data_IF_800848345214
#
_entry.id   IF_800848345214
#
_cell.length_a   1.000
_cell.length_b   1.000
_cell.length_c   1.000
_cell.angle_alpha   90.00
_cell.angle_beta   90.00
_cell.angle_gamma   90.00
#
_symmetry.space_group_name_H-M   'P 1'
#
loop_
_entity.id
_entity.type
_entity.pdbx_description
1 polymer ?
#
# COMPACT_ATOMS: atom_id res chain seq x y z
N UNK A 1 12.04 12.66 -63.13
CA UNK A 1 10.83 12.62 -62.36
C UNK A 1 10.03 11.34 -61.77
N UNK A 2 10.20 10.36 -62.75
CA UNK A 2 9.68 8.63 -62.27
C UNK A 2 9.99 8.82 -61.39
N UNK A 3 11.63 8.51 -61.33
CA UNK A 3 12.17 7.76 -60.27
C UNK A 3 12.13 8.13 -58.89
N UNK A 4 12.11 9.94 -58.18
CA UNK A 4 12.06 10.16 -57.61
C UNK A 4 10.33 9.99 -56.76
N UNK A 5 9.06 10.21 -57.87
CA UNK A 5 8.21 9.59 -57.35
C UNK A 5 7.94 8.23 -56.53
N UNK A 6 8.26 7.30 -57.27
CA UNK A 6 8.54 6.05 -57.13
C UNK A 6 9.39 6.21 -55.42
N UNK A 7 10.53 6.33 -55.49
CA UNK A 7 11.08 6.79 -54.24
C UNK A 7 10.38 7.28 -53.03
N UNK A 8 9.42 8.30 -53.09
CA UNK A 8 8.88 8.98 -52.44
C UNK A 8 7.75 8.15 -52.06
N UNK A 9 6.81 7.40 -52.79
CA UNK A 9 5.85 6.40 -52.50
C UNK A 9 6.20 5.03 -51.77
N UNK A 10 7.03 4.77 -51.94
CA UNK A 10 8.24 3.46 -51.29
C UNK A 10 8.39 3.90 -49.88
N UNK A 11 8.72 5.43 -49.80
CA UNK A 11 9.07 5.85 -47.95
C UNK A 11 7.57 5.92 -47.54
N UNK A 12 6.81 6.48 -48.34
CA UNK A 12 5.18 6.42 -47.59
C UNK A 12 4.71 5.20 -47.29
N UNK A 13 5.08 4.25 -47.70
CA UNK A 13 4.41 2.81 -47.65
C UNK A 13 5.10 2.40 -46.15
N UNK A 14 6.53 2.17 -45.93
CA UNK A 14 7.43 2.30 -45.08
C UNK A 14 7.01 2.95 -44.07
N UNK A 15 6.93 4.11 -43.75
CA UNK A 15 6.13 5.07 -42.52
C UNK A 15 4.73 4.30 -42.51
N UNK A 16 3.70 4.26 -43.42
CA UNK A 16 2.63 3.81 -43.17
C UNK A 16 2.51 2.22 -42.38
N UNK A 17 3.47 1.67 -42.86
CA UNK A 17 3.91 0.23 -42.11
C UNK A 17 4.14 0.39 -40.66
N UNK A 18 5.01 1.28 -40.82
CA UNK A 18 5.96 1.19 -38.95
C UNK A 18 4.52 2.09 -38.42
N UNK A 19 3.68 3.14 -38.65
CA UNK A 19 3.10 3.59 -37.81
C UNK A 19 1.87 2.79 -37.47
N UNK A 20 1.16 1.51 -38.69
CA UNK A 20 0.22 0.62 -38.04
C UNK A 20 0.65 -0.44 -37.72
N UNK A 21 2.05 -0.54 -37.61
CA UNK A 21 3.22 -1.83 -36.62
C UNK A 21 2.79 -1.06 -35.28
N UNK A 22 3.46 0.21 -35.10
CA UNK A 22 3.37 0.89 -33.58
C UNK A 22 1.93 0.88 -32.87
N UNK A 23 0.79 1.27 -33.74
CA UNK A 23 -0.62 1.42 -33.40
C UNK A 23 -1.16 0.09 -32.82
N UNK A 24 -0.98 -0.90 -33.06
CA UNK A 24 -0.81 -2.39 -33.01
C UNK A 24 -0.59 -2.73 -31.62
N UNK A 25 1.02 -2.39 -32.21
CA UNK A 25 1.97 -2.49 -30.62
C UNK A 25 1.26 -1.85 -29.16
N UNK A 26 0.83 -0.52 -29.77
CA UNK A 26 0.18 0.14 -28.29
C UNK A 26 -1.32 -0.20 -27.73
N UNK A 27 -1.88 -1.14 -28.85
CA UNK A 27 -3.42 -1.39 -28.48
C UNK A 27 -2.97 -2.70 -27.47
N UNK A 28 -2.39 -3.45 -28.40
CA UNK A 28 -1.98 -5.02 -27.10
C UNK A 28 -1.31 -4.40 -25.89
N UNK A 29 -0.44 -3.58 -25.88
CA UNK A 29 0.19 -2.71 -24.60
C UNK A 29 -0.78 -2.58 -23.51
N UNK A 30 -1.91 -1.61 -24.01
CA UNK A 30 -2.84 -1.21 -23.30
C UNK A 30 -3.86 -1.96 -23.03
N UNK A 31 -4.57 -3.78 -23.38
CA UNK A 31 -5.19 -4.68 -23.08
C UNK A 31 -4.43 -5.19 -22.25
N UNK A 32 -3.30 -5.58 -22.26
CA UNK A 32 -2.21 -6.50 -21.85
C UNK A 32 -2.47 -5.32 -20.26
N UNK A 33 -1.94 -4.32 -20.44
CA UNK A 33 -2.09 -3.30 -19.38
C UNK A 33 -3.47 -3.65 -18.28
N UNK A 34 -4.67 -3.11 -19.06
CA UNK A 34 -5.98 -3.38 -18.40
C UNK A 34 -6.20 -4.72 -17.69
N UNK A 35 -5.60 -5.59 -18.23
CA UNK A 35 -6.26 -7.28 -17.78
C UNK A 35 -4.99 -7.79 -16.47
N UNK A 36 -3.65 -6.66 -16.04
CA UNK A 36 -2.89 -6.51 -15.29
C UNK A 36 -3.16 -6.38 -14.12
N UNK A 37 -3.70 -4.88 -15.07
CA UNK A 37 -4.35 -3.98 -13.25
C UNK A 37 -5.63 -4.43 -12.72
N UNK A 38 -6.94 -5.32 -13.32
CA UNK A 38 -7.74 -5.60 -12.80
C UNK A 38 -7.77 -6.80 -11.90
N UNK A 39 -6.53 -8.06 -12.51
CA UNK A 39 -5.78 -9.11 -12.06
C UNK A 39 -5.39 -8.40 -10.53
N UNK A 40 -4.29 -7.23 -9.83
CA UNK A 40 -3.84 -6.73 -9.31
C UNK A 40 -5.03 -6.19 -8.20
N UNK A 41 -5.92 -5.17 -8.97
CA UNK A 41 -7.03 -4.87 -8.47
C UNK A 41 -7.69 -5.36 -7.18
N UNK A 42 -7.81 -6.72 -7.81
CA UNK A 42 -8.75 -8.30 -7.02
C UNK A 42 -7.95 -8.69 -5.87
N UNK A 43 -6.63 -8.55 -6.34
CA UNK A 43 -5.93 -9.15 -5.16
C UNK A 43 -5.70 -7.99 -4.44
N UNK A 44 -5.45 -6.82 -4.37
CA UNK A 44 -5.58 -6.02 -3.43
C UNK A 44 -6.83 -5.41 -2.88
N UNK A 45 -7.41 -5.81 -3.12
CA UNK A 45 -8.74 -6.03 -2.59
C UNK A 45 -9.36 -7.14 -2.11
N UNK A 46 -8.92 -7.98 -2.51
CA UNK A 46 -8.79 -9.49 -1.01
C UNK A 46 -8.27 -9.04 -0.08
N UNK A 47 -6.51 -8.80 -0.31
CA UNK A 47 -6.07 -8.19 0.94
C UNK A 47 -6.12 -7.43 1.95
N UNK A 48 -7.13 -6.08 1.28
CA UNK A 48 -7.89 -5.06 1.99
C UNK A 48 -9.04 -5.60 2.93
N UNK A 49 -9.79 -6.43 2.10
CA UNK A 49 -10.81 -7.23 3.41
C UNK A 49 -10.20 -8.13 4.51
N UNK A 50 -9.22 -8.70 3.91
CA UNK A 50 -8.65 -9.62 5.52
C UNK A 50 -8.07 -8.65 6.05
N UNK A 51 -6.93 -7.82 5.51
CA UNK A 51 -6.30 -6.95 6.58
C UNK A 51 -7.18 -5.96 7.76
N UNK A 52 -8.38 -5.13 6.92
CA UNK A 52 -9.54 -3.96 7.35
C UNK A 52 -9.93 -4.94 8.75
N UNK A 53 -10.61 -6.66 8.60
CA UNK A 53 -11.03 -7.26 9.37
C UNK A 53 -9.80 -7.46 10.63
N UNK A 54 -9.19 -7.55 10.02
CA UNK A 54 -7.69 -7.94 11.18
C UNK A 54 -7.73 -6.67 12.47
N UNK A 55 -7.46 -6.06 11.63
CA UNK A 55 -7.16 -4.63 12.17
C UNK A 55 -7.89 -4.12 13.15
N UNK A 56 -9.03 -4.42 12.18
CA UNK A 56 -10.43 -4.05 13.30
C UNK A 56 -11.22 -4.42 14.39
N UNK A 57 -10.76 -5.92 14.10
CA UNK A 57 -11.39 -7.28 14.33
C UNK A 57 -13.01 -7.34 14.31
N UNK A 58 -13.03 -7.12 12.82
CA UNK A 58 -14.37 -7.45 12.14
C UNK A 58 -14.99 -6.35 11.48
N UNK A 59 -15.90 -6.48 10.47
CA UNK A 59 -16.50 -5.22 10.21
C UNK A 59 -15.99 -5.46 8.45
N UNK A 60 -16.88 -4.79 7.48
CA UNK A 60 -16.31 -5.07 6.06
C UNK A 60 -15.51 -4.28 5.41
N UNK A 61 -15.05 -4.76 4.40
CA UNK A 61 -14.46 -3.29 3.43
C UNK A 61 -14.09 -3.62 2.09
N UNK A 62 -14.21 -2.36 1.14
CA UNK A 62 -14.28 -3.29 -0.08
C UNK A 62 -13.33 -1.88 -1.10
N UNK A 63 -12.88 -2.30 -2.27
CA UNK A 63 -12.56 -1.32 -2.92
C UNK A 63 -13.30 -1.54 -4.29
N UNK A 64 -13.56 -0.31 -5.10
CA UNK A 64 -14.64 -0.36 -6.09
C UNK A 64 -13.97 0.85 -7.11
N UNK A 65 -13.93 0.09 -8.71
CA UNK A 65 -13.45 1.01 -9.85
C UNK A 65 -15.09 1.97 -10.37
N UNK A 66 -14.77 3.38 -10.03
CA UNK A 66 -16.08 4.04 -9.80
C UNK A 66 -16.38 4.21 -11.67
N UNK A 67 -15.44 3.54 -12.74
CA UNK A 67 -15.51 3.74 -14.31
C UNK A 67 -15.27 2.45 -14.65
N UNK A 68 -16.10 1.59 -14.80
CA UNK A 68 -15.61 0.17 -15.18
C UNK A 68 -14.98 0.09 -16.90
N UNK A 69 -15.90 1.42 -17.55
CA UNK A 69 -15.21 1.34 -18.99
C UNK A 69 -13.85 1.98 -19.38
N UNK A 70 -13.33 3.02 -18.25
CA UNK A 70 -12.00 2.60 -18.48
C UNK A 70 -11.28 2.64 -16.94
N UNK A 71 -10.77 1.74 -17.24
CA UNK A 71 -10.56 1.27 -16.29
C UNK A 71 -9.03 1.69 -15.60
N UNK A 72 -8.35 2.07 -16.44
CA UNK A 72 -6.78 2.68 -16.38
C UNK A 72 -6.88 4.35 -15.79
N UNK A 73 -7.98 5.14 -16.22
CA UNK A 73 -8.37 5.95 -15.62
C UNK A 73 -9.20 6.07 -14.47
N UNK A 74 -9.79 5.35 -14.22
CA UNK A 74 -10.82 5.08 -13.10
C UNK A 74 -10.49 5.71 -11.76
N UNK A 75 -11.39 6.33 -10.93
CA UNK A 75 -11.22 6.40 -10.17
C UNK A 75 -11.40 5.36 -8.98
N UNK A 76 -10.71 5.11 -7.74
CA UNK A 76 -11.09 4.39 -6.66
C UNK A 76 -12.04 4.50 -5.87
N UNK A 77 -13.07 3.67 -5.25
CA UNK A 77 -14.11 4.21 -4.03
C UNK A 77 -13.28 3.03 -3.48
N UNK A 78 -13.43 3.79 -1.72
CA UNK A 78 -13.40 2.96 -0.36
C UNK A 78 -15.06 3.33 0.11
N UNK A 79 -15.24 1.65 0.26
CA UNK A 79 -16.13 1.63 1.17
C UNK A 79 -16.28 0.62 2.63
N UNK A 80 -16.15 1.31 3.65
CA UNK A 80 -16.21 0.23 4.87
C UNK A 80 -17.16 0.62 6.03
N UNK A 81 -17.34 -0.87 6.35
CA UNK A 81 -18.04 -0.63 7.75
C UNK A 81 -17.04 -1.53 8.84
N UNK A 82 -16.95 -0.16 9.77
CA UNK A 82 -16.76 -0.75 10.68
C UNK A 82 -17.14 -1.80 11.80
N UNK A 83 -17.27 -2.56 12.83
CA UNK A 83 -17.99 -3.16 13.60
C UNK A 83 -18.54 -2.15 14.63
N UNK A 84 -20.12 -2.80 14.55
CA UNK A 84 -21.27 -1.94 15.30
C UNK A 84 -21.19 -0.83 14.67
N UNK A 85 -20.80 -0.35 13.69
CA UNK A 85 -21.28 1.39 12.56
C UNK A 85 -22.01 0.64 11.25
N UNK A 86 -23.54 1.38 11.41
CA UNK A 86 -23.55 1.60 9.97
C UNK A 86 -22.76 2.45 8.97
N UNK A 87 -21.83 2.41 9.09
CA UNK A 87 -21.18 3.75 7.92
C UNK A 87 -20.68 3.04 6.41
N UNK A 88 -21.06 4.09 5.25
CA UNK A 88 -21.00 3.86 3.89
C UNK A 88 -20.10 4.69 3.30
N UNK A 89 -19.34 6.08 4.25
CA UNK A 89 -18.41 7.17 3.76
C UNK A 89 -17.39 7.17 4.76
N UNK A 90 -16.33 6.60 3.91
CA UNK A 90 -15.38 6.96 4.55
C UNK A 90 -14.76 8.34 5.73
N UNK A 91 -15.51 9.82 4.79
CA UNK A 91 -15.97 10.97 5.40
C UNK A 91 -16.38 11.14 7.25
N UNK A 92 -17.01 9.89 7.06
CA UNK A 92 -17.91 9.80 8.25
C UNK A 92 -17.28 9.07 9.64
N UNK A 93 -16.18 8.44 9.34
CA UNK A 93 -15.35 7.83 9.63
C UNK A 93 -14.34 8.87 10.96
N UNK A 94 -14.32 8.10 11.84
CA UNK A 94 -13.48 8.95 13.05
C UNK A 94 -11.71 9.06 12.32
N UNK A 95 -11.45 9.88 13.24
CA UNK A 95 -9.83 10.55 12.61
C UNK A 95 -8.69 9.15 12.62
N UNK A 96 -8.99 8.08 13.78
CA UNK A 96 -8.27 7.16 14.36
C UNK A 96 -8.74 5.92 13.14
N UNK A 97 -10.43 5.90 13.04
CA UNK A 97 -10.67 4.58 11.89
C UNK A 97 -10.79 5.35 10.51
N UNK A 98 -10.05 6.34 10.34
CA UNK A 98 -9.88 7.07 8.86
C UNK A 98 -8.19 6.41 9.02
N UNK A 99 -7.08 6.96 9.89
CA UNK A 99 -5.50 6.45 10.17
C UNK A 99 -5.58 4.42 10.08
N UNK A 100 -6.75 4.32 10.29
CA UNK A 100 -6.59 2.49 10.69
C UNK A 100 -6.70 1.90 9.06
N UNK A 101 -7.65 2.56 8.63
CA UNK A 101 -8.47 2.64 7.39
C UNK A 101 -7.34 2.78 5.83
N UNK A 102 -6.41 3.17 6.13
CA UNK A 102 -5.31 3.74 5.39
C UNK A 102 -4.36 2.82 5.64
N UNK A 103 -3.72 2.43 7.19
CA UNK A 103 -2.91 1.39 7.06
C UNK A 103 -3.62 -0.24 6.66
N UNK A 104 -4.62 -0.31 6.93
CA UNK A 104 -5.53 -1.48 6.20
C UNK A 104 -4.78 -1.50 4.92
N UNK A 105 -4.99 -0.27 3.78
CA UNK A 105 -4.93 -0.38 2.82
C UNK A 105 -3.10 -0.41 2.13
N UNK A 106 -1.95 -0.12 2.79
CA UNK A 106 -1.27 -0.16 2.94
C UNK A 106 -0.46 -1.23 3.02
N UNK A 107 -1.22 -2.01 4.30
CA UNK A 107 -0.61 -3.24 4.35
C UNK A 107 -0.59 -4.09 2.70
N UNK A 108 -2.43 -4.13 2.78
CA UNK A 108 -3.05 -4.58 2.00
C UNK A 108 -2.11 -4.94 0.49
N UNK A 109 -1.71 -3.61 0.04
CA UNK A 109 -0.52 -3.61 -1.29
C UNK A 109 0.36 -3.96 -1.05
N UNK A 110 0.94 -3.46 0.28
CA UNK A 110 2.50 -4.38 0.81
C UNK A 110 2.64 -5.93 0.75
N UNK A 111 1.34 -6.41 0.95
CA UNK A 111 1.02 -8.06 0.69
C UNK A 111 1.25 -8.60 -0.07
N UNK A 112 1.13 -7.75 -1.32
CA UNK A 112 0.95 -8.11 -3.00
C UNK A 112 2.11 -8.79 -3.39
N UNK A 113 3.03 -7.32 -2.81
CA UNK A 113 4.71 -7.61 -3.37
C UNK A 113 5.22 -7.42 -2.15
N UNK A 114 5.56 -7.74 -0.89
CA UNK A 114 6.76 -7.73 0.02
C UNK A 114 7.92 -7.18 -0.39
N UNK A 115 8.35 -6.03 0.24
CA UNK A 115 9.42 -5.37 0.19
C UNK A 115 10.17 -5.92 0.72
N UNK A 116 11.65 -6.40 0.86
CA UNK A 116 12.70 -6.47 1.75
C UNK A 116 12.82 -5.63 3.25
N UNK A 117 12.23 -4.45 3.05
CA UNK A 117 12.52 -3.75 3.94
C UNK A 117 11.15 -2.72 3.89
N UNK A 118 10.54 -2.27 5.01
CA UNK A 118 9.49 -0.54 5.40
C UNK A 118 9.64 -0.11 6.37
N UNK A 119 10.21 1.37 5.98
CA UNK A 119 9.96 2.46 6.66
C UNK A 119 8.87 2.95 7.41
N UNK A 120 8.50 3.17 8.34
CA UNK A 120 7.01 3.67 9.25
C UNK A 120 7.23 4.45 10.00
N UNK A 121 7.28 5.75 9.60
CA UNK A 121 6.98 6.86 10.52
C UNK A 121 5.55 7.63 10.89
N UNK A 122 5.42 7.21 12.46
CA UNK A 122 4.25 7.49 13.57
C UNK A 122 2.78 7.32 12.56
N UNK A 123 3.04 6.15 11.75
CA UNK A 123 1.68 6.34 10.86
C UNK A 123 0.53 5.53 12.05
N UNK A 124 0.80 5.67 13.28
CA UNK A 124 -0.57 4.92 14.12
C UNK A 124 -0.40 6.11 14.66
N UNK A 125 -0.21 7.15 14.83
CA UNK A 125 -0.41 8.01 15.78
C UNK A 125 -1.32 8.49 16.44
N UNK A 126 -2.54 8.82 15.20
CA UNK A 126 -3.92 8.65 15.08
C UNK A 126 -4.61 7.66 16.18
N UNK A 127 -4.13 7.05 15.75
CA UNK A 127 -4.87 5.41 16.63
C UNK A 127 -4.93 5.34 18.52
N UNK A 128 -5.80 4.96 18.95
CA UNK A 128 -6.11 4.79 20.22
C UNK A 128 -5.43 3.68 20.43
N UNK A 129 -5.07 3.19 21.75
CA UNK A 129 -3.95 1.90 22.46
C UNK A 129 -4.77 0.95 21.74
N UNK A 130 -6.01 -0.10 21.95
CA UNK A 130 -6.32 -0.78 21.56
C UNK A 130 -6.26 -1.15 20.28
N UNK A 131 -6.27 -0.37 19.15
CA UNK A 131 -5.62 -0.16 17.98
C UNK A 131 -4.25 -0.47 17.47
N UNK A 132 -3.59 0.83 18.53
CA UNK A 132 -2.05 0.51 18.59
C UNK A 132 -1.62 -1.12 18.64
N UNK A 133 -2.71 -1.47 19.58
CA UNK A 133 -1.89 -3.16 19.72
C UNK A 133 -2.24 -3.95 18.79
N UNK A 134 -3.34 -3.98 18.14
CA UNK A 134 -3.50 -4.67 16.91
C UNK A 134 -3.02 -4.36 15.86
N UNK A 135 -2.51 -3.30 15.48
CA UNK A 135 -1.71 -2.70 14.73
C UNK A 135 -0.01 -3.33 15.01
N UNK A 136 0.10 -3.10 15.84
CA UNK A 136 1.52 -3.81 16.63
C UNK A 136 1.22 -5.41 16.34
N UNK A 137 0.91 -5.63 16.23
CA UNK A 137 0.65 -7.32 16.43
C UNK A 137 0.68 -7.84 15.05
N UNK A 138 -0.15 -6.98 13.65
CA UNK A 138 -0.71 -7.27 12.76
C UNK A 138 1.13 -7.14 11.94
N UNK A 139 1.34 -5.91 12.45
CA UNK A 139 2.76 -5.84 11.92
C UNK A 139 3.86 -7.01 11.95
N UNK A 140 3.76 -7.46 13.81
CA UNK A 140 4.89 -8.19 13.93
C UNK A 140 4.53 -9.43 12.75
N UNK A 141 3.19 -9.99 12.50
CA UNK A 141 3.00 -10.84 11.25
C UNK A 141 3.57 -10.99 10.22
N UNK A 142 3.98 -9.91 9.81
CA UNK A 142 4.05 -9.46 8.56
C UNK A 142 6.37 -9.53 8.47
N UNK A 143 6.41 -9.26 9.67
CA UNK A 143 8.31 -9.82 9.98
C UNK A 143 8.73 -10.74 8.81
N UNK A 144 8.13 -11.63 8.40
CA UNK A 144 8.29 -12.76 7.76
C UNK A 144 8.52 -12.63 6.67
N UNK A 145 8.77 -11.46 6.50
CA UNK A 145 8.90 -11.19 4.87
C UNK A 145 9.71 -9.87 4.66
N UNK A 146 9.48 -8.89 5.16
CA UNK A 146 9.83 -7.60 5.27
C UNK A 146 9.91 -7.29 6.66
N UNK A 147 11.66 -6.50 6.80
CA UNK A 147 12.29 -6.42 7.95
C UNK A 147 11.28 -4.65 8.15
N UNK A 148 10.49 -4.43 8.89
CA UNK A 148 10.24 -3.44 9.29
C UNK A 148 10.83 -2.33 10.37
N UNK A 149 11.13 -1.12 10.13
CA UNK A 149 12.06 0.21 10.65
C UNK A 149 10.91 0.96 10.77
N UNK A 150 10.47 1.19 12.25
CA UNK A 150 9.43 1.93 12.50
C UNK A 150 9.60 3.10 13.96
N UNK A 151 9.47 4.84 13.26
CA UNK A 151 9.84 5.58 14.12
C UNK A 151 8.43 5.77 14.76
N UNK A 152 8.66 5.66 16.11
CA UNK A 152 7.25 5.76 17.18
C UNK A 152 7.24 6.03 18.64
N UNK A 153 6.46 6.99 18.89
CA UNK A 153 6.44 7.16 20.33
C UNK A 153 5.74 6.29 21.42
N UNK A 154 4.64 5.87 20.45
CA UNK A 154 3.84 4.70 21.32
C UNK A 154 4.24 3.59 22.02
N UNK A 155 4.23 3.57 23.10
CA UNK A 155 4.89 1.99 23.88
C UNK A 155 4.29 0.71 23.66
N UNK A 156 2.83 0.76 22.99
CA UNK A 156 2.02 -0.56 22.61
C UNK A 156 3.06 -1.30 21.04
N UNK A 157 3.19 -0.32 20.24
CA UNK A 157 3.71 -0.25 18.99
C UNK A 157 5.57 -1.13 19.61
N UNK A 158 6.28 0.20 20.72
CA UNK A 158 7.71 -0.53 21.40
C UNK A 158 7.43 -1.95 21.71
N UNK A 159 6.39 -2.22 22.42
CA UNK A 159 6.68 -3.45 23.10
C UNK A 159 6.72 -4.84 21.88
N UNK A 160 6.11 -4.59 21.08
CA UNK A 160 6.09 -5.53 19.67
C UNK A 160 7.30 -5.90 19.17
N UNK A 161 8.14 -4.68 19.47
CA UNK A 161 9.90 -4.65 18.82
C UNK A 161 10.47 -5.25 19.34
N UNK A 162 11.43 -6.20 18.39
CA UNK A 162 12.33 -7.48 18.71
C UNK A 162 13.79 -6.07 19.26
N UNK A 163 14.26 -5.06 18.69
CA UNK A 163 14.97 -3.99 18.93
C UNK A 163 14.26 -2.73 18.93
N UNK A 164 15.06 -2.24 20.09
CA UNK A 164 14.81 -0.96 20.08
C UNK A 164 16.14 0.32 20.06
N UNK A 165 15.98 1.32 19.23
CA UNK A 165 16.83 2.30 18.92
C UNK A 165 16.15 4.00 20.00
N UNK A 166 16.81 3.76 20.92
CA UNK A 166 16.48 5.35 21.79
C UNK A 166 17.67 6.26 20.59
N UNK A 167 16.93 7.78 20.57
CA UNK A 167 17.51 8.71 20.14
C UNK A 167 17.66 9.79 21.26
N UNK A 168 18.43 10.09 21.58
CA UNK A 168 18.94 11.14 22.64
C UNK A 168 19.32 11.98 22.30
N UNK A 169 19.71 13.28 23.17
CA UNK A 169 20.45 14.74 22.71
C UNK A 169 21.45 15.04 24.02
N UNK A 170 22.31 14.60 24.35
CA UNK A 170 23.68 14.55 25.25
C UNK A 170 23.86 16.25 25.18
N UNK A 171 24.49 16.26 24.08
CA UNK A 171 24.94 17.79 23.49
C UNK A 171 24.02 18.43 22.46
N UNK A 172 23.89 20.04 23.01
CA UNK A 172 23.20 21.02 21.71
C UNK A 172 23.36 20.43 20.34
N UNK A 173 22.17 19.70 19.43
CA UNK A 173 22.06 19.57 18.61
C UNK A 173 23.15 18.29 17.54
N UNK A 174 23.09 17.67 18.87
CA UNK A 174 23.98 16.08 18.52
C UNK A 174 22.82 15.12 18.81
N UNK A 175 22.52 14.50 18.09
CA UNK A 175 21.61 12.96 18.21
C UNK A 175 22.54 11.73 18.75
N UNK A 176 22.14 11.20 19.33
CA UNK A 176 23.56 10.01 19.57
C UNK A 176 22.39 8.55 19.89
N UNK A 177 22.36 7.45 19.83
CA UNK A 177 21.83 6.43 19.56
C UNK A 177 22.38 5.69 20.39
N UNK A 178 21.04 5.10 21.29
CA UNK A 178 21.42 3.90 22.43
C UNK A 178 20.54 2.67 21.58
N UNK A 179 21.06 1.82 21.70
CA UNK A 179 20.04 0.35 21.00
C UNK A 179 20.01 -0.88 22.45
N UNK A 180 18.72 -1.06 22.17
CA UNK A 180 18.16 -1.99 24.09
C UNK A 180 17.99 -2.97 23.04
N UNK A 181 18.09 -4.34 23.28
CA UNK A 181 18.07 -5.60 22.49
C UNK A 181 16.62 -6.05 23.72
N UNK A 182 15.35 -6.32 23.00
CA UNK A 182 14.50 -6.75 23.76
C UNK A 182 14.48 -8.34 24.05
N UNK A 183 14.79 -9.11 25.21
CA UNK A 183 15.02 -10.86 25.36
C UNK A 183 13.70 -10.92 26.18
N UNK A 184 12.71 -11.69 25.32
CA UNK A 184 11.82 -12.23 26.45
C UNK A 184 11.40 -12.79 27.70
N UNK A 185 13.22 -13.07 27.93
CA UNK A 185 13.01 -14.00 29.11
C UNK A 185 13.26 -12.69 30.04
N UNK A 186 12.62 -11.84 30.04
CA UNK A 186 12.94 -10.59 31.45
C UNK A 186 11.39 -9.84 31.49
N UNK A 187 10.35 -10.69 30.91
CA UNK A 187 9.40 -10.23 31.03
C UNK A 187 8.19 -11.09 32.45
N UNK A 188 9.11 -12.55 32.86
CA UNK A 188 8.06 -12.79 33.85
C UNK A 188 8.63 -12.77 35.18
N UNK A 189 9.74 -11.61 35.75
CA UNK A 189 9.56 -11.28 37.48
C UNK A 189 8.95 -10.48 37.81
#
# INVERSE_FOLDING_TARGET
VPERYEFLTSQIADVEKSRNELRKLIHDLIHQMKELFLERFEQINTNFKETFQTLFGGGKANLELLDSDNVLESGIGITVHPPGKIVTNIELLSGGEKALTAIALLFAIQNLKPSPFCLLDEIEAALDDSNVKRYAKYLHKLTKNTQFIVITHRKGTMEAADVLYGITMQEKGVSTLVSVKLIEEQLDN
#
